data_IF_291529628995
#
_entry.id   IF_291529628995
#
_cell.length_a   1.000
_cell.length_b   1.000
_cell.length_c   1.000
_cell.angle_alpha   90.00
_cell.angle_beta   90.00
_cell.angle_gamma   90.00
#
_symmetry.space_group_name_H-M   'P 1'
#
loop_
_entity.id
_entity.type
_entity.pdbx_description
1 polymer ?
#
# COMPACT_ATOMS: atom_id res chain seq x y z
N UNK A 1 4.05 3.56 32.92
CA UNK A 1 5.20 3.91 32.09
C UNK A 1 5.32 3.96 30.69
N UNK A 2 4.63 2.23 30.12
CA UNK A 2 5.07 2.19 29.00
C UNK A 2 4.07 3.02 27.49
N UNK A 3 2.90 3.95 28.33
CA UNK A 3 1.94 4.60 27.37
C UNK A 3 2.36 5.84 27.21
N UNK A 4 3.26 6.64 28.05
CA UNK A 4 4.52 7.75 28.17
C UNK A 4 5.09 7.39 26.61
N UNK A 5 6.06 6.07 26.39
CA UNK A 5 7.46 6.35 25.51
C UNK A 5 6.55 6.34 23.92
N UNK A 6 5.56 5.54 23.65
CA UNK A 6 4.36 4.96 22.68
C UNK A 6 4.65 6.62 21.90
N UNK A 7 3.56 7.07 22.84
CA UNK A 7 3.48 9.26 22.25
C UNK A 7 4.71 9.82 22.16
N UNK A 8 5.84 9.43 22.89
CA UNK A 8 7.11 10.40 22.30
C UNK A 8 8.18 10.03 21.25
N UNK A 9 7.33 9.29 20.85
CA UNK A 9 8.04 8.50 19.56
C UNK A 9 7.48 9.12 18.45
N UNK A 10 6.21 9.11 18.34
CA UNK A 10 4.61 9.44 17.35
C UNK A 10 5.09 11.48 16.56
N UNK A 11 5.75 11.79 17.96
CA UNK A 11 5.33 13.37 17.86
C UNK A 11 7.15 13.62 17.19
N UNK A 12 8.44 13.66 17.17
CA UNK A 12 9.44 13.58 16.61
C UNK A 12 8.83 12.98 14.61
N UNK A 13 8.20 12.06 14.73
CA UNK A 13 8.19 11.86 13.23
C UNK A 13 7.01 13.17 12.79
N UNK A 14 5.82 13.18 13.38
CA UNK A 14 4.73 14.54 12.93
C UNK A 14 5.42 15.20 12.88
N UNK A 15 6.46 16.28 13.42
CA UNK A 15 7.32 17.12 13.41
C UNK A 15 8.26 17.55 11.99
N UNK A 16 8.76 16.43 12.09
CA UNK A 16 9.66 16.23 10.67
C UNK A 16 9.15 15.68 9.21
N UNK A 17 7.94 15.98 9.55
CA UNK A 17 6.98 15.71 8.54
C UNK A 17 6.67 17.07 7.89
N UNK A 18 6.71 18.13 8.70
CA UNK A 18 6.21 19.64 8.49
C UNK A 18 7.27 20.58 7.90
N UNK A 19 8.76 19.83 8.83
CA UNK A 19 10.09 20.97 8.11
C UNK A 19 10.31 20.28 6.49
N UNK A 20 9.94 19.54 6.08
CA UNK A 20 10.17 19.26 4.54
C UNK A 20 9.33 20.42 3.72
N UNK A 21 10.30 21.99 3.45
CA UNK A 21 9.66 22.34 2.44
C UNK A 21 9.02 21.71 1.47
N UNK A 22 7.61 22.06 0.82
CA UNK A 22 6.90 21.35 0.06
C UNK A 22 7.87 21.61 -1.22
N UNK A 23 8.80 21.20 -1.29
CA UNK A 23 9.05 20.91 -3.10
C UNK A 23 8.09 19.79 -3.53
N UNK A 24 7.66 20.27 -4.64
CA UNK A 24 6.53 18.95 -4.93
C UNK A 24 7.21 18.03 -5.54
N UNK A 25 6.87 16.64 -4.28
CA UNK A 25 7.99 15.32 -4.70
C UNK A 25 7.70 14.95 -6.60
N UNK A 26 8.80 15.19 -6.84
CA UNK A 26 9.40 14.83 -7.80
C UNK A 26 8.29 13.69 -8.71
N UNK A 27 7.36 14.08 -9.46
CA UNK A 27 6.29 13.11 -9.21
C UNK A 27 6.45 11.95 -10.32
N UNK A 28 7.19 11.63 -10.27
CA UNK A 28 7.76 10.55 -11.01
C UNK A 28 9.04 9.90 -10.98
N UNK A 29 9.17 9.62 -9.82
CA UNK A 29 10.34 8.55 -8.77
C UNK A 29 9.28 7.67 -8.73
N UNK A 30 9.96 6.56 -8.62
CA UNK A 30 9.02 4.86 -8.58
C UNK A 30 8.99 4.85 -7.06
N UNK A 31 7.93 4.75 -6.35
CA UNK A 31 8.05 4.81 -5.37
C UNK A 31 7.26 2.85 -5.19
N UNK A 32 6.80 2.18 -5.86
CA UNK A 32 6.65 1.29 -5.43
C UNK A 32 6.95 -0.02 -4.53
N UNK A 33 8.71 0.15 -4.28
CA UNK A 33 9.68 -0.20 -3.28
C UNK A 33 8.91 0.26 -2.08
N UNK A 34 8.45 1.47 -1.89
CA UNK A 34 8.20 2.20 -0.76
C UNK A 34 6.55 1.33 -0.62
N UNK A 35 5.63 1.32 -0.83
CA UNK A 35 4.62 0.58 -0.57
C UNK A 35 4.67 -0.54 -0.36
N UNK A 36 6.05 -1.51 -1.27
CA UNK A 36 5.63 -2.85 -0.71
C UNK A 36 6.88 -2.97 0.51
N UNK A 37 7.49 -2.22 1.31
CA UNK A 37 8.01 -1.72 2.52
C UNK A 37 6.55 -1.87 3.57
N UNK A 38 5.87 -0.91 3.15
CA UNK A 38 5.23 -0.59 4.43
C UNK A 38 3.77 -2.03 4.08
N UNK A 39 3.72 -2.06 2.95
CA UNK A 39 2.63 -3.79 3.01
C UNK A 39 3.30 -4.85 3.84
N UNK A 40 4.89 -5.19 3.14
CA UNK A 40 5.60 -6.36 4.48
C UNK A 40 5.54 -5.92 5.61
N UNK A 41 5.53 -4.48 6.29
CA UNK A 41 5.29 -4.33 7.69
C UNK A 41 4.28 -4.23 8.09
N UNK A 42 3.77 -3.98 7.24
CA UNK A 42 2.29 -4.20 7.78
C UNK A 42 1.33 -6.03 8.14
N UNK A 43 1.61 -6.46 7.04
CA UNK A 43 2.06 -8.00 7.14
C UNK A 43 2.33 -8.71 8.25
N UNK A 44 3.64 -8.82 8.29
CA UNK A 44 4.66 -9.30 9.29
C UNK A 44 3.98 -8.65 10.53
N UNK A 45 3.69 -7.35 10.79
CA UNK A 45 3.02 -6.87 12.29
C UNK A 45 1.33 -7.89 12.55
N UNK A 46 1.39 -7.99 11.54
CA UNK A 46 -0.15 -8.89 11.51
C UNK A 46 0.33 -10.23 11.87
N UNK A 47 0.72 -11.03 11.45
CA UNK A 47 1.11 -12.33 11.70
C UNK A 47 1.84 -12.21 13.08
N UNK A 48 2.74 -11.29 13.40
CA UNK A 48 3.68 -11.27 14.58
C UNK A 48 2.23 -11.27 15.55
N UNK A 49 1.59 -10.54 15.77
CA UNK A 49 0.69 -9.92 15.99
C UNK A 49 -0.41 -11.44 16.82
N UNK A 50 -1.18 -11.70 15.32
CA UNK A 50 -1.92 -13.07 15.38
C UNK A 50 -1.15 -14.27 16.70
N UNK A 51 0.13 -14.51 16.21
CA UNK A 51 1.10 -15.80 16.96
C UNK A 51 1.01 -15.39 18.45
N UNK A 52 1.18 -13.74 18.89
CA UNK A 52 1.44 -13.44 20.39
C UNK A 52 0.22 -13.54 20.69
N UNK A 53 -1.21 -13.30 19.98
CA UNK A 53 -2.50 -13.17 20.79
C UNK A 53 -3.39 -14.65 21.33
N UNK A 54 -2.63 -15.40 21.05
CA UNK A 54 -2.86 -16.84 21.42
C UNK A 54 -1.88 -17.07 23.00
N UNK A 55 -1.43 -16.25 23.46
CA UNK A 55 -0.64 -16.23 24.66
C UNK A 55 -1.45 -15.50 26.09
N UNK A 56 -1.53 -16.34 26.88
CA UNK A 56 -2.37 -15.53 28.30
C UNK A 56 -1.42 -14.56 29.29
N UNK A 57 -2.22 -13.10 29.09
CA UNK A 57 -1.94 -12.23 29.96
C UNK A 57 -1.39 -11.61 28.85
N UNK A 58 -0.11 -10.58 29.31
CA UNK A 58 0.00 -9.30 28.97
C UNK A 58 1.16 -9.47 27.23
N UNK A 59 0.97 -10.52 26.99
CA UNK A 59 1.40 -11.10 25.40
C UNK A 59 0.54 -11.34 24.49
N UNK A 60 -0.49 -11.24 25.05
CA UNK A 60 -2.12 -11.72 24.53
C UNK A 60 -2.57 -10.22 23.95
N UNK A 61 -2.53 -9.43 24.82
CA UNK A 61 -2.85 -8.36 24.66
C UNK A 61 -2.40 -7.88 23.85
N UNK A 62 -0.73 -7.60 24.22
CA UNK A 62 0.10 -7.03 22.64
C UNK A 62 0.14 -7.68 21.73
N UNK A 63 -0.15 -8.76 21.25
CA UNK A 63 -0.56 -9.75 20.23
C UNK A 63 -1.39 -8.95 19.35
N UNK A 64 -2.67 -8.84 20.15
CA UNK A 64 -4.19 -8.27 19.82
C UNK A 64 -3.66 -7.08 18.95
N UNK A 65 -3.30 -5.87 19.96
CA UNK A 65 -2.66 -4.44 19.47
C UNK A 65 -1.98 -4.71 18.44
N UNK A 66 -1.14 -5.70 18.81
CA UNK A 66 0.31 -5.29 17.11
C UNK A 66 -0.46 -5.79 15.52
N UNK A 67 -1.78 -7.23 15.99
CA UNK A 67 -2.40 -7.11 14.64
C UNK A 67 -3.09 -6.67 14.30
N UNK A 68 -3.91 -5.64 15.45
CA UNK A 68 -4.67 -4.28 14.35
C UNK A 68 -3.68 -3.13 14.07
N UNK A 69 -2.60 -2.61 14.69
CA UNK A 69 -1.40 -1.79 14.43
C UNK A 69 -1.16 -2.48 12.64
N UNK A 70 -0.76 -3.62 12.51
CA UNK A 70 -0.24 -4.77 11.46
C UNK A 70 -1.49 -4.56 10.45
N UNK A 71 -2.90 -4.89 10.59
CA UNK A 71 -3.44 -4.80 9.82
C UNK A 71 -4.14 -3.17 9.57
N UNK A 72 -4.17 -2.15 10.29
CA UNK A 72 -4.16 -0.83 10.13
C UNK A 72 -3.36 -0.34 9.17
N UNK A 73 -1.78 -0.62 9.49
CA UNK A 73 -0.69 -0.64 8.10
C UNK A 73 -0.79 -1.04 7.14
N UNK A 74 -1.42 -2.36 6.91
CA UNK A 74 -1.43 -2.76 5.77
C UNK A 74 -2.89 -2.28 4.81
N UNK A 75 -3.82 -1.95 5.33
CA UNK A 75 -5.28 -1.42 5.03
C UNK A 75 -5.14 -0.30 5.02
N UNK A 76 -4.28 1.28 5.26
CA UNK A 76 -3.98 2.23 4.84
C UNK A 76 -2.94 2.55 4.95
N UNK A 77 -2.08 2.13 4.71
CA UNK A 77 -0.53 2.23 4.66
C UNK A 77 0.12 2.97 3.32
N UNK A 78 -0.34 2.11 2.34
CA UNK A 78 -0.78 2.08 0.99
C UNK A 78 -1.22 3.20 0.16
N UNK A 79 -2.45 3.14 0.52
CA UNK A 79 -3.30 4.60 0.29
C UNK A 79 -2.73 5.97 0.82
N UNK A 80 -2.10 6.07 1.98
CA UNK A 80 -1.51 7.13 2.79
C UNK A 80 -0.24 7.22 1.50
N UNK A 81 0.56 6.31 1.78
CA UNK A 81 1.70 6.34 0.16
C UNK A 81 1.35 7.05 -1.22
N UNK A 82 0.02 6.62 -1.42
CA UNK A 82 -0.40 7.36 -2.91
C UNK A 82 -0.60 8.86 -2.87
N UNK A 83 -1.40 9.14 -1.24
CA UNK A 83 -2.04 10.28 -1.31
C UNK A 83 -0.66 10.98 -1.26
N UNK A 84 0.79 10.52 -0.39
CA UNK A 84 2.19 11.33 -0.21
C UNK A 84 2.89 11.77 -1.36
N UNK A 85 2.69 10.72 -2.37
CA UNK A 85 2.89 11.11 -3.86
C UNK A 85 2.23 11.77 -5.00
N UNK A 86 1.04 12.19 -4.56
CA UNK A 86 0.02 13.04 -4.71
C UNK A 86 -0.80 12.51 -6.17
N UNK A 87 -1.04 11.02 -5.58
CA UNK A 87 -1.70 10.09 -6.54
C UNK A 87 -3.10 9.64 -5.58
N UNK A 88 -4.03 11.12 -5.68
CA UNK A 88 -5.31 10.73 -5.21
C UNK A 88 -6.32 9.68 -5.39
N UNK A 89 -6.50 9.79 -6.90
CA UNK A 89 -7.33 8.46 -7.04
C UNK A 89 -7.07 7.27 -7.28
N UNK A 90 -5.45 7.14 -7.22
CA UNK A 90 -4.97 5.66 -7.00
C UNK A 90 -4.94 5.62 -5.49
N UNK A 91 -5.16 6.41 -4.20
CA UNK A 91 -5.41 6.04 -3.29
C UNK A 91 -6.57 5.73 -3.07
N UNK A 92 -7.35 6.36 -3.58
CA UNK A 92 -9.05 6.07 -3.60
C UNK A 92 -9.08 4.64 -3.96
N UNK A 93 -9.07 3.82 -4.81
CA UNK A 93 -8.40 2.65 -5.82
C UNK A 93 -8.06 1.91 -4.83
N UNK A 94 -6.76 2.11 -4.51
CA UNK A 94 -6.32 1.06 -3.90
C UNK A 94 -6.55 0.82 -2.08
N UNK A 95 -7.46 1.64 -1.56
CA UNK A 95 -8.37 1.34 -0.35
C UNK A 95 -9.49 0.61 -0.99
N UNK A 96 -10.27 0.81 -1.92
CA UNK A 96 -11.32 -0.06 -2.62
C UNK A 96 -11.02 -1.52 -2.72
N UNK A 97 -9.77 -1.63 -3.40
CA UNK A 97 -9.05 -2.73 -3.63
C UNK A 97 -9.11 -3.68 -2.54
N UNK A 98 -8.33 -3.02 -1.13
CA UNK A 98 -7.83 -3.37 -0.15
C UNK A 98 -8.70 -3.95 1.12
N UNK A 99 -10.06 -3.32 0.76
CA UNK A 99 -11.59 -3.47 1.63
C UNK A 99 -11.82 -4.77 0.78
N UNK A 100 -12.20 -4.49 -0.11
CA UNK A 100 -12.77 -5.26 -1.60
C UNK A 100 -12.40 -7.26 -1.38
N UNK A 101 -11.25 -6.64 -1.87
CA UNK A 101 -11.11 -8.13 -2.52
C UNK A 101 -10.55 -9.11 -1.47
N UNK A 102 -10.29 -8.54 -0.45
CA UNK A 102 -10.27 -9.77 1.13
C UNK A 102 -11.61 -9.97 1.34
N UNK A 103 -12.58 -8.94 1.21
CA UNK A 103 -13.87 -9.68 1.48
C UNK A 103 -14.53 -10.73 0.90
N UNK A 104 -14.24 -10.45 -0.59
CA UNK A 104 -14.76 -11.11 -1.90
C UNK A 104 -13.93 -12.45 -1.21
N UNK A 105 -12.58 -12.59 -1.13
CA UNK A 105 -11.98 -13.68 -0.95
C UNK A 105 -12.65 -14.41 -0.35
N UNK A 106 -13.00 -14.14 1.09
CA UNK A 106 -13.85 -14.63 2.20
C UNK A 106 -14.88 -14.86 1.65
N UNK A 107 -15.97 -14.27 0.90
CA UNK A 107 -16.97 -14.75 0.65
C UNK A 107 -17.16 -16.05 -0.45
N UNK A 108 -16.61 -15.65 -1.64
CA UNK A 108 -16.18 -17.13 -2.32
C UNK A 108 -15.72 -18.44 -1.85
N UNK A 109 -14.20 -18.19 -0.90
CA UNK A 109 -13.89 -19.37 0.00
C UNK A 109 -14.74 -20.10 1.28
N UNK A 110 -15.37 -19.37 1.71
CA UNK A 110 -16.43 -19.83 2.24
C UNK A 110 -17.89 -20.69 1.63
N UNK A 111 -18.35 -19.90 0.47
CA UNK A 111 -19.22 -20.19 -0.29
C UNK A 111 -19.07 -21.82 -0.40
N UNK A 112 -17.65 -21.77 -1.39
CA UNK A 112 -17.08 -23.22 -1.99
C UNK A 112 -17.28 -23.94 -0.76
N UNK A 113 -16.44 -23.67 0.55
CA UNK A 113 -16.43 -25.22 1.70
C UNK A 113 -18.02 -25.27 1.71
N UNK A 114 -18.85 -24.42 1.71
CA UNK A 114 -20.70 -24.66 1.58
C UNK A 114 -21.05 -25.49 0.66
N UNK A 115 -20.30 -25.81 -0.60
CA UNK A 115 -21.13 -26.00 -1.43
C UNK A 115 -20.43 -27.57 -1.30
N UNK A 116 -18.89 -27.74 -1.48
CA UNK A 116 -18.29 -28.89 -1.47
C UNK A 116 -18.79 -29.79 -0.45
N UNK A 117 -19.32 -29.28 0.77
CA UNK A 117 -20.03 -30.10 1.87
C UNK A 117 -21.39 -30.48 1.70
N UNK A 118 -22.39 -30.09 0.37
CA UNK A 118 -23.36 -30.86 -0.32
C UNK A 118 -22.93 -31.91 -1.08
N UNK A 119 -21.75 -31.86 -1.86
CA UNK A 119 -21.82 -32.63 -3.07
C UNK A 119 -22.37 -34.06 -3.10
N UNK A 120 -22.68 -34.95 -2.32
CA UNK A 120 -23.25 -36.35 -2.22
C UNK A 120 -24.58 -36.70 -1.97
N UNK A 121 -25.47 -35.60 -2.17
CA UNK A 121 -26.89 -36.13 -2.06
C UNK A 121 -27.11 -35.88 -0.87
N UNK A 122 -26.20 -36.06 0.31
CA UNK A 122 -26.30 -35.54 1.61
C UNK A 122 -26.11 -34.25 2.44
N UNK A 123 -26.67 -33.23 2.55
CA UNK A 123 -26.12 -32.22 2.94
C UNK A 123 -25.72 -32.30 4.62
N UNK A 124 -24.47 -33.00 4.95
CA UNK A 124 -24.37 -32.51 6.28
C UNK A 124 -23.73 -31.15 6.50
N UNK A 125 -24.43 -30.71 7.34
CA UNK A 125 -23.97 -29.00 7.81
C UNK A 125 -22.35 -28.66 8.28
N UNK A 126 -21.29 -28.16 6.81
CA UNK A 126 -19.99 -28.00 7.37
C UNK A 126 -20.22 -27.71 9.06
N UNK A 127 -18.80 -28.51 9.95
CA UNK A 127 -18.35 -27.92 10.48
C UNK A 127 -18.23 -26.43 10.89
N UNK A 128 -18.63 -25.97 11.89
CA UNK A 128 -18.50 -24.11 11.88
C UNK A 128 -16.57 -23.97 11.30
N UNK A 129 -15.91 -24.59 12.22
CA UNK A 129 -14.67 -24.29 11.91
C UNK A 129 -14.00 -24.62 10.86
N UNK A 130 -14.43 -25.33 9.83
CA UNK A 130 -14.19 -25.47 8.15
C UNK A 130 -14.41 -24.42 7.58
N UNK A 131 -15.40 -23.87 7.82
CA UNK A 131 -16.60 -22.77 7.33
C UNK A 131 -15.29 -21.05 7.63
N UNK A 132 -15.28 -21.06 8.82
CA UNK A 132 -14.27 -20.14 9.78
C UNK A 132 -12.99 -20.11 8.98
N UNK A 133 -12.03 -21.16 8.40
CA UNK A 133 -11.06 -21.61 8.34
C UNK A 133 -10.62 -21.36 6.69
N UNK A 134 -11.49 -21.87 6.07
CA UNK A 134 -12.01 -21.89 4.45
C UNK A 134 -11.96 -20.02 4.46
N UNK A 135 -13.07 -19.17 4.89
CA UNK A 135 -13.35 -18.06 5.11
C UNK A 135 -11.90 -16.85 5.35
N UNK A 136 -11.23 -17.49 6.32
CA UNK A 136 -10.05 -16.70 6.94
C UNK A 136 -8.87 -16.87 5.75
N UNK A 137 -8.42 -18.30 5.21
CA UNK A 137 -8.26 -18.39 3.87
C UNK A 137 -8.09 -17.71 2.67
N UNK A 138 -9.69 -17.03 2.69
CA UNK A 138 -9.85 -16.76 1.32
C UNK A 138 -9.37 -14.85 1.67
N UNK A 139 -9.91 -14.68 2.84
CA UNK A 139 -9.75 -13.29 3.53
C UNK A 139 -7.91 -13.27 3.49
N UNK A 140 -7.19 -13.81 3.61
CA UNK A 140 -5.98 -13.87 3.48
C UNK A 140 -5.18 -13.47 1.83
N UNK A 141 -5.92 -14.71 1.32
CA UNK A 141 -5.55 -14.55 -0.17
C UNK A 141 -5.98 -13.37 -1.08
N UNK A 142 -7.35 -13.32 -0.30
CA UNK A 142 -7.93 -11.69 -1.39
C UNK A 142 -7.05 -10.32 -0.87
N UNK A 143 -6.13 -10.80 0.86
CA UNK A 143 -5.55 -9.58 0.69
C UNK A 143 -4.18 -9.78 0.05
N UNK A 144 -3.48 -10.37 -0.25
CA UNK A 144 -2.36 -10.74 -1.11
C UNK A 144 -2.55 -10.07 -2.20
N UNK A 145 -3.99 -11.28 -3.29
CA UNK A 145 -4.01 -10.45 -4.36
C UNK A 145 -4.40 -9.07 -4.33
N UNK A 146 -5.24 -8.05 -3.84
CA UNK A 146 -4.53 -6.89 -3.14
C UNK A 146 -3.78 -6.33 -3.11
N UNK A 147 -2.74 -6.69 -2.63
CA UNK A 147 -1.15 -6.16 -2.04
C UNK A 147 0.12 -6.01 -3.79
N UNK A 148 -0.78 -7.28 -4.27
CA UNK A 148 -0.35 -7.49 -5.78
C UNK A 148 -0.52 -7.13 -6.69
N UNK A 149 -1.84 -6.56 -7.12
CA UNK A 149 -2.58 -5.55 -7.67
C UNK A 149 -2.38 -4.28 -7.78
N UNK A 150 -2.48 -3.89 -6.39
CA UNK A 150 -1.70 -2.31 -6.35
C UNK A 150 -0.08 -1.99 -6.68
N UNK A 151 0.79 -3.36 -6.22
CA UNK A 151 2.05 -2.77 -6.96
C UNK A 151 1.75 -3.08 -8.33
N UNK A 152 1.88 -3.85 -8.88
CA UNK A 152 1.65 -4.01 -9.96
C UNK A 152 1.01 -3.23 -10.95
N UNK A 153 -0.25 -2.77 -11.00
CA UNK A 153 -1.28 -1.87 -11.31
C UNK A 153 -1.24 -0.22 -10.99
N UNK A 154 -1.41 0.10 -9.80
CA UNK A 154 -1.61 1.32 -9.62
C UNK A 154 -0.02 1.94 -9.19
N UNK A 155 1.05 1.17 -8.51
CA UNK A 155 2.06 2.13 -8.21
C UNK A 155 3.05 2.65 -9.57
N UNK A 156 2.98 2.31 -10.74
CA UNK A 156 3.13 2.30 -11.92
C UNK A 156 3.30 3.65 -11.89
N UNK A 157 4.82 4.05 -12.35
CA UNK A 157 5.36 5.51 -13.00
C UNK A 157 4.03 5.49 -14.08
N UNK A 158 3.36 6.66 -13.86
CA UNK A 158 2.62 7.34 -15.34
C UNK A 158 3.89 7.25 -16.33
N UNK A 159 3.27 6.60 -17.89
CA UNK A 159 4.42 6.42 -18.50
C UNK A 159 4.24 7.88 -19.05
N UNK A 160 5.59 8.43 -19.25
CA UNK A 160 5.35 9.86 -19.64
C UNK A 160 4.82 9.78 -20.86
N UNK A 161 3.35 9.43 -21.18
CA UNK A 161 3.17 10.31 -22.80
C UNK A 161 3.50 12.10 -22.45
N UNK A 162 5.08 12.21 -23.23
CA UNK A 162 5.87 13.43 -22.95
C UNK A 162 4.55 13.93 -24.22
N UNK A 163 3.52 14.73 -24.18
CA UNK A 163 2.59 15.08 -24.52
C UNK A 163 2.57 16.70 -25.12
N UNK A 164 3.96 17.38 -24.16
CA UNK A 164 3.89 18.66 -24.34
C UNK A 164 5.38 19.20 -24.83
N UNK A 165 5.86 19.73 -26.45
CA UNK A 165 6.70 19.68 -26.91
C UNK A 165 7.74 20.28 -25.69
N UNK A 166 8.99 19.50 -25.97
CA UNK A 166 10.18 19.94 -24.89
C UNK A 166 10.86 20.91 -25.29
N UNK A 167 10.43 22.44 -24.22
CA UNK A 167 11.70 23.26 -24.93
C UNK A 167 12.46 22.79 -23.88
N UNK A 168 13.68 22.38 -24.55
CA UNK A 168 15.12 22.60 -23.77
C UNK A 168 15.50 24.34 -23.80
N UNK A 169 15.77 24.96 -22.92
CA UNK A 169 16.68 25.95 -23.06
C UNK A 169 18.09 25.34 -23.94
N UNK A 170 18.38 25.58 -25.12
CA UNK A 170 19.40 25.17 -25.89
C UNK A 170 20.35 26.16 -25.84
N UNK A 171 21.51 26.04 -24.84
CA UNK A 171 22.73 26.44 -24.99
C UNK A 171 23.55 26.90 -25.50
N UNK A 172 23.66 27.35 -26.78
CA UNK A 172 24.34 27.01 -27.97
C UNK A 172 26.02 27.77 -27.53
N UNK A 173 26.91 27.02 -27.48
CA UNK A 173 28.12 27.71 -27.53
C UNK A 173 28.17 28.43 -29.22
N UNK A 174 28.43 29.77 -28.73
CA UNK A 174 28.87 30.94 -29.78
C UNK A 174 30.33 30.52 -30.21
N UNK A 175 30.43 29.55 -31.42
CA UNK A 175 31.60 29.42 -31.88
C UNK A 175 31.94 31.10 -32.68
N UNK A 176 32.76 31.64 -32.16
CA UNK A 176 32.96 32.95 -32.83
C UNK A 176 33.32 34.18 -32.04
N UNK A 177 34.68 34.46 -31.67
CA UNK A 177 34.55 36.00 -30.82
C UNK A 177 34.36 35.86 -29.21
N UNK A 178 34.06 34.84 -28.65
CA UNK A 178 34.00 34.86 -27.31
C UNK A 178 33.32 35.65 -26.46
N UNK A 179 31.94 36.72 -26.75
CA UNK A 179 31.87 37.37 -26.25
C UNK A 179 30.13 37.58 -25.84
N UNK A 180 29.39 36.47 -26.73
CA UNK A 180 27.97 35.94 -25.81
C UNK A 180 27.07 34.61 -26.39
N UNK A 181 26.59 34.36 -24.92
CA UNK A 181 25.77 33.13 -25.06
C UNK A 181 24.74 33.39 -25.58
N UNK A 182 23.97 32.95 -26.18
CA UNK A 182 22.48 33.25 -27.23
C UNK A 182 21.50 32.22 -26.26
N UNK A 183 20.99 32.73 -25.33
CA UNK A 183 19.65 31.75 -25.01
C UNK A 183 18.80 31.58 -25.79
N UNK A 184 18.74 30.57 -26.01
CA UNK A 184 17.09 29.93 -27.15
C UNK A 184 16.61 29.07 -26.98
N UNK A 185 15.25 29.31 -26.94
CA UNK A 185 14.00 27.95 -26.93
C UNK A 185 13.80 27.48 -28.10
N UNK A 186 14.85 26.21 -27.94
CA UNK A 186 14.18 25.24 -28.89
C UNK A 186 13.49 23.94 -28.51
N UNK A 187 12.45 24.26 -29.72
CA UNK A 187 11.59 23.17 -29.61
C UNK A 187 11.62 22.08 -30.59
N UNK A 188 11.24 20.93 -30.93
CA UNK A 188 10.62 19.77 -32.26
C UNK A 188 9.56 20.04 -32.03
N UNK A 189 9.09 20.52 -33.36
CA UNK A 189 7.40 20.27 -33.72
C UNK A 189 6.86 18.80 -33.70
#
# INVERSE_FOLDING_TARGET
MLRLIVALALVPALASAQAAEVRAPALDRDYSGTIMLIDGLGIAALAAGGLLSERDGTSGKLGTTLAIAGAGTWLLGSSAAHLGYGKSSRSAISFGLRLGTPVVGATLSGLTAWGISCGGGECSPPETDDVAYATAIGFIAGGIAATVLDQFWLAKPEGREFTGPMVAPVLAPTTGDGRGAVAGLGGTF
#
